data_IF_998183688778
#
_entry.id   IF_998183688778
#
_cell.length_a   1.000
_cell.length_b   1.000
_cell.length_c   1.000
_cell.angle_alpha   90.00
_cell.angle_beta   90.00
_cell.angle_gamma   90.00
#
_symmetry.space_group_name_H-M   'P 1'
#
loop_
_entity.id
_entity.type
_entity.pdbx_description
1 polymer ?
#
# COMPACT_ATOMS: atom_id res chain seq x y z
N UNK A 1 -19.06 -26.24 6.24
CA UNK A 1 -17.15 -26.02 6.25
C UNK A 1 -16.80 -24.53 7.02
N UNK A 2 -16.47 -24.43 8.12
CA UNK A 2 -16.22 -23.10 8.37
C UNK A 2 -15.53 -21.92 8.10
N UNK A 3 -14.54 -22.34 6.86
CA UNK A 3 -13.86 -21.78 6.15
C UNK A 3 -14.57 -20.85 5.14
N UNK A 4 -15.69 -21.60 4.36
CA UNK A 4 -16.53 -20.76 3.46
C UNK A 4 -17.30 -19.52 4.25
N UNK A 5 -17.27 -19.84 5.59
CA UNK A 5 -18.55 -18.51 6.39
C UNK A 5 -16.80 -17.35 6.44
N UNK A 6 -16.39 -17.78 6.67
CA UNK A 6 -14.59 -16.66 6.94
C UNK A 6 -14.41 -15.94 6.03
N UNK A 7 -14.22 -16.70 4.48
CA UNK A 7 -13.96 -16.31 3.22
C UNK A 7 -15.11 -15.44 2.88
N UNK A 8 -16.72 -15.43 3.16
CA UNK A 8 -17.59 -14.54 2.62
C UNK A 8 -17.58 -13.11 3.50
N UNK A 9 -17.42 -13.62 4.40
CA UNK A 9 -16.93 -12.15 5.44
C UNK A 9 -16.06 -11.20 5.23
N UNK A 10 -15.05 -11.97 5.05
CA UNK A 10 -13.48 -11.21 4.56
C UNK A 10 -14.22 -10.55 3.00
N UNK A 11 -14.44 -11.26 1.95
CA UNK A 11 -15.31 -10.69 1.38
C UNK A 11 -16.27 -9.67 0.83
N UNK A 12 -17.31 -9.74 2.07
CA UNK A 12 -18.05 -9.03 2.49
C UNK A 12 -17.56 -7.15 3.11
N UNK A 13 -16.19 -7.78 4.06
CA UNK A 13 -15.29 -6.22 4.23
C UNK A 13 -14.37 -5.75 3.21
N UNK A 14 -14.12 -6.13 2.18
CA UNK A 14 -13.38 -6.02 0.81
C UNK A 14 -14.76 -5.41 -0.17
N UNK A 15 -15.42 -5.89 -0.37
CA UNK A 15 -16.80 -5.11 -1.36
C UNK A 15 -17.12 -4.02 -0.84
N UNK A 16 -17.02 -3.93 0.34
CA UNK A 16 -17.77 -2.18 1.38
C UNK A 16 -16.17 -0.85 0.85
N UNK A 17 -15.16 -1.70 -0.45
CA UNK A 17 -13.80 -0.89 -0.55
C UNK A 17 -13.75 -0.76 -2.11
N UNK A 18 -15.10 -0.37 -2.83
CA UNK A 18 -15.13 -0.45 -3.95
C UNK A 18 -13.96 0.39 -5.04
N UNK A 19 -14.15 1.85 -3.99
CA UNK A 19 -12.78 2.65 -4.65
C UNK A 19 -11.39 2.37 -4.15
N UNK A 20 -10.98 1.43 -3.42
CA UNK A 20 -9.72 0.99 -3.34
C UNK A 20 -8.59 0.01 -4.45
N UNK A 21 -7.93 0.63 -5.13
CA UNK A 21 -7.25 0.10 -6.14
C UNK A 21 -6.52 -0.80 -5.28
N UNK A 22 -6.08 -1.70 -5.56
CA UNK A 22 -5.31 -3.05 -5.14
C UNK A 22 -4.00 -2.71 -6.27
N UNK A 23 -2.74 -2.00 -5.31
CA UNK A 23 -1.62 -1.05 -6.47
C UNK A 23 -0.06 -2.67 -6.23
N UNK A 24 -0.67 -3.25 -5.10
CA UNK A 24 0.34 -4.47 -5.23
C UNK A 24 0.19 -5.81 -6.68
N UNK A 25 -0.91 -6.30 -6.83
CA UNK A 25 -1.39 -6.35 -7.90
C UNK A 25 -1.09 -6.26 -8.86
N UNK A 26 -1.49 -4.57 -9.10
CA UNK A 26 -0.89 -4.16 -10.32
C UNK A 26 0.84 -3.95 -10.71
N UNK A 27 1.67 -3.75 -9.75
CA UNK A 27 2.93 -4.05 -9.77
C UNK A 27 3.10 -5.26 -10.40
N UNK A 28 2.67 -6.57 -9.56
CA UNK A 28 2.83 -7.58 -10.33
C UNK A 28 2.39 -8.09 -11.33
N UNK A 29 1.50 -7.60 -11.70
CA UNK A 29 1.30 -7.37 -13.64
C UNK A 29 2.73 -6.79 -14.51
N UNK A 30 2.88 -6.28 -14.06
CA UNK A 30 3.98 -4.97 -14.59
C UNK A 30 3.34 -3.69 -15.38
N UNK A 31 2.20 -3.82 -14.84
CA UNK A 31 1.06 -2.27 -15.33
C UNK A 31 1.43 -0.90 -14.58
N UNK A 32 2.15 -1.09 -13.26
CA UNK A 32 2.80 0.16 -12.70
C UNK A 32 4.10 0.61 -13.50
N UNK A 33 4.16 2.21 -13.76
CA UNK A 33 4.77 2.35 -14.44
C UNK A 33 6.22 2.42 -13.48
N UNK A 34 8.09 2.23 -13.56
CA UNK A 34 8.74 2.00 -12.68
C UNK A 34 9.20 3.35 -12.45
N UNK A 35 9.13 3.72 -11.10
CA UNK A 35 9.69 5.03 -10.86
C UNK A 35 10.54 5.10 -9.81
N UNK A 36 11.75 5.94 -10.73
CA UNK A 36 12.55 6.63 -9.62
C UNK A 36 12.57 7.03 -8.18
N UNK A 37 12.90 6.53 -7.14
CA UNK A 37 12.49 6.59 -5.57
C UNK A 37 13.60 7.18 -4.97
N UNK A 38 13.53 7.91 -3.85
CA UNK A 38 14.63 8.10 -2.77
C UNK A 38 15.11 7.11 -1.75
N UNK A 39 16.12 6.00 -2.27
CA UNK A 39 16.33 5.08 -1.55
C UNK A 39 16.51 4.74 0.33
N UNK A 40 17.31 6.33 0.38
CA UNK A 40 16.65 6.23 2.02
C UNK A 40 15.68 6.92 2.31
N UNK A 41 14.90 7.36 2.01
CA UNK A 41 13.44 8.03 2.20
C UNK A 41 12.75 6.89 1.99
N UNK A 42 12.40 5.69 0.93
CA UNK A 42 11.70 4.38 1.20
C UNK A 42 12.21 3.55 2.38
N UNK A 43 13.27 3.10 2.75
CA UNK A 43 14.14 1.94 3.96
C UNK A 43 13.69 2.83 5.01
N UNK A 44 13.48 4.69 5.38
CA UNK A 44 12.54 4.67 6.63
C UNK A 44 11.38 4.65 6.70
N UNK A 45 10.87 4.34 5.37
CA UNK A 45 9.02 4.28 5.43
C UNK A 45 8.58 2.66 5.80
N UNK A 46 9.49 1.55 5.18
CA UNK A 46 9.89 0.53 5.09
C UNK A 46 10.32 0.20 7.19
N UNK A 47 11.06 0.86 7.52
CA UNK A 47 11.68 0.92 9.08
C UNK A 47 10.49 0.56 10.08
N UNK A 48 9.91 1.92 9.58
CA UNK A 48 8.50 2.52 10.82
C UNK A 48 7.08 1.36 10.04
N UNK A 49 6.91 0.90 8.87
CA UNK A 49 6.24 0.03 8.95
C UNK A 49 6.46 -1.45 9.60
N UNK A 50 7.77 -1.45 9.81
CA UNK A 50 7.75 -2.62 10.55
C UNK A 50 8.10 -2.55 12.01
N UNK A 51 7.30 -1.81 12.41
CA UNK A 51 7.39 -1.22 13.82
C UNK A 51 6.24 -2.22 14.70
N UNK A 52 5.95 -2.47 15.58
CA UNK A 52 4.66 -3.61 16.05
C UNK A 52 3.88 -2.89 16.28
N UNK A 53 4.09 -1.15 17.15
CA UNK A 53 3.02 -0.10 17.58
C UNK A 53 2.99 0.52 16.62
N UNK A 54 2.29 1.32 17.00
CA UNK A 54 2.24 2.92 15.85
C UNK A 54 2.85 3.41 14.46
N UNK A 55 2.57 1.61 13.73
CA UNK A 55 2.96 1.96 12.27
C UNK A 55 2.14 3.13 11.03
N UNK A 56 1.66 3.42 12.00
CA UNK A 56 0.82 4.45 10.52
C UNK A 56 1.93 5.83 10.39
N UNK A 57 1.68 6.07 8.62
CA UNK A 57 2.62 7.07 8.17
C UNK A 57 2.53 7.99 7.85
N UNK A 58 2.15 9.23 7.47
CA UNK A 58 1.56 9.86 7.11
C UNK A 58 2.69 10.93 6.21
N UNK A 59 2.63 10.92 5.20
CA UNK A 59 3.41 11.93 4.23
C UNK A 59 3.51 13.37 3.72
N UNK A 60 3.77 14.46 4.80
CA UNK A 60 3.58 15.85 4.11
C UNK A 60 4.38 16.43 3.63
N UNK A 61 4.06 17.43 2.45
CA UNK A 61 5.39 18.11 1.70
C UNK A 61 4.69 18.81 0.46
N UNK A 62 5.07 19.68 0.04
CA UNK A 62 4.52 20.18 -1.35
C UNK A 62 3.79 19.31 -2.37
N UNK A 63 3.05 19.81 -3.11
CA UNK A 63 2.50 19.05 -4.34
C UNK A 63 3.56 19.09 -5.41
N UNK A 64 3.45 18.00 -5.84
CA UNK A 64 4.84 17.35 -6.94
C UNK A 64 6.26 17.07 -6.41
N UNK A 65 6.17 17.09 -4.81
CA UNK A 65 7.14 16.10 -4.19
C UNK A 65 7.17 14.72 -4.49
N UNK A 66 6.06 13.87 -5.07
CA UNK A 66 6.61 12.65 -5.43
C UNK A 66 6.07 11.83 -4.16
N UNK A 67 4.99 12.27 -3.35
CA UNK A 67 4.28 11.30 -2.35
C UNK A 67 3.89 10.09 -2.22
N UNK A 68 3.18 10.41 -3.65
CA UNK A 68 2.36 8.84 -4.39
C UNK A 68 3.18 8.16 -4.86
N UNK A 69 4.47 8.84 -5.48
CA UNK A 69 5.07 7.74 -6.01
C UNK A 69 6.04 7.03 -5.36
N UNK A 70 6.29 7.42 -4.07
CA UNK A 70 7.03 6.70 -3.31
C UNK A 70 6.40 5.65 -2.38
N UNK A 71 5.01 5.45 -2.69
CA UNK A 71 4.11 4.56 -1.61
C UNK A 71 4.16 3.63 -3.13
N UNK A 72 4.04 3.66 -4.28
CA UNK A 72 4.06 2.93 -5.36
C UNK A 72 5.55 1.83 -5.68
N UNK A 73 6.48 2.55 -5.04
CA UNK A 73 7.88 2.03 -4.80
C UNK A 73 7.59 1.00 -3.91
N UNK A 74 7.12 0.90 -2.97
CA UNK A 74 7.34 -0.07 -1.95
C UNK A 74 6.54 -1.88 -2.76
#
# INVERSE_FOLDING_TARGET
TPRAMTDFLADRTLSKRTTTRNWVILAQKGEVTPVYFREALLRDLITVLSLVTDRHVILVGPPGAGKRTLVYSL
#
